data_IF_907926022705
#
_entry.id   IF_907926022705
#
_cell.length_a   1.000
_cell.length_b   1.000
_cell.length_c   1.000
_cell.angle_alpha   90.00
_cell.angle_beta   90.00
_cell.angle_gamma   90.00
#
_symmetry.space_group_name_H-M   'P 1'
#
loop_
_entity.id
_entity.type
_entity.pdbx_description
1 polymer ?
#
# COMPACT_ATOMS: atom_id res chain seq x y z
N UNK A 1 -2.91 -8.47 -10.12
CA UNK A 1 -2.00 -8.84 -8.95
C UNK A 1 -0.95 -8.56 -8.47
N UNK A 2 -0.29 -7.26 -8.03
CA UNK A 2 0.90 -6.86 -7.90
C UNK A 2 1.29 -6.60 -6.06
N UNK A 3 2.22 -6.24 -5.69
CA UNK A 3 2.55 -5.65 -4.70
C UNK A 3 2.03 -4.03 -4.06
N UNK A 4 1.84 -4.11 -2.93
CA UNK A 4 0.99 -2.98 -2.31
C UNK A 4 0.01 -2.72 -3.19
N UNK A 5 -1.01 -3.61 -4.05
CA UNK A 5 -2.39 -3.46 -4.45
C UNK A 5 -3.11 -3.28 -2.85
N UNK A 6 -3.82 -2.45 -2.59
CA UNK A 6 -4.75 -2.70 -1.57
C UNK A 6 -6.18 -3.22 -1.44
N UNK A 7 -6.45 -4.21 -0.38
CA UNK A 7 -7.42 -4.89 0.35
C UNK A 7 -8.25 -4.49 1.41
N UNK A 8 -9.33 -5.05 1.19
CA UNK A 8 -9.47 -4.68 2.83
C UNK A 8 -10.41 -6.00 3.72
N UNK A 9 -10.45 -6.42 4.91
CA UNK A 9 -10.37 -7.65 5.36
C UNK A 9 -11.57 -7.83 5.37
N UNK A 10 -12.22 -8.69 4.77
CA UNK A 10 -13.63 -9.20 5.09
C UNK A 10 -14.26 -10.51 5.95
N UNK A 11 -12.90 -11.12 6.26
CA UNK A 11 -13.01 -12.25 7.26
C UNK A 11 -13.87 -11.92 8.60
N UNK A 12 -14.88 -11.91 9.07
CA UNK A 12 -15.51 -11.58 10.44
C UNK A 12 -14.94 -12.01 11.71
N UNK A 13 -14.69 -13.12 11.30
CA UNK A 13 -13.64 -13.96 12.70
C UNK A 13 -12.06 -13.60 12.46
N UNK A 14 -11.52 -12.48 11.60
CA UNK A 14 -10.08 -11.53 12.11
C UNK A 14 -10.34 -10.84 13.01
N UNK A 15 -9.61 -10.27 13.61
CA UNK A 15 -9.57 -9.55 14.73
C UNK A 15 -9.16 -8.27 13.69
N UNK A 16 -8.51 -8.36 12.75
CA UNK A 16 -8.57 -7.01 11.71
C UNK A 16 -9.74 -6.85 11.12
N UNK A 17 -10.99 -7.71 11.00
CA UNK A 17 -11.87 -7.40 10.15
C UNK A 17 -12.48 -5.70 9.92
N UNK A 18 -12.92 -5.44 8.44
CA UNK A 18 -12.53 -4.04 7.98
C UNK A 18 -11.47 -3.09 7.76
N UNK A 19 -10.17 -3.76 8.46
CA UNK A 19 -8.98 -2.72 7.98
C UNK A 19 -8.75 -3.26 6.69
N UNK A 20 -7.96 -2.25 6.30
CA UNK A 20 -7.26 -1.76 5.09
C UNK A 20 -5.93 -2.93 4.95
N UNK A 21 -5.38 -3.90 4.36
CA UNK A 21 -4.67 -4.53 3.83
C UNK A 21 -3.57 -4.26 2.33
N UNK A 22 -1.93 -4.20 2.95
CA UNK A 22 -2.07 -4.24 1.56
C UNK A 22 -0.79 -5.77 1.34
N UNK A 23 -1.31 -5.61 -0.25
CA UNK A 23 -0.30 -7.30 -0.69
C UNK A 23 1.05 -6.98 -0.65
N UNK A 24 1.93 -8.11 0.67
CA UNK A 24 3.27 -7.76 0.39
C UNK A 24 4.09 -8.97 -0.04
N UNK A 25 3.56 -10.12 -0.30
CA UNK A 25 3.97 -11.58 -0.94
C UNK A 25 2.80 -11.96 -1.47
N UNK A 26 3.16 -12.96 -2.86
CA UNK A 26 2.27 -13.57 -3.73
C UNK A 26 1.55 -14.76 -3.13
N UNK A 27 0.07 -14.71 -3.76
CA UNK A 27 -0.08 -16.14 -2.66
C UNK A 27 0.45 -17.55 -3.26
N UNK A 28 0.70 -18.43 -2.63
CA UNK A 28 1.80 -19.44 -2.51
C UNK A 28 0.22 -20.85 -2.62
N UNK A 29 0.82 -22.05 -3.16
CA UNK A 29 0.06 -23.12 -3.37
C UNK A 29 -1.25 -23.13 -2.88
N UNK A 30 -1.94 -22.58 -1.66
CA UNK A 30 -3.03 -22.79 -0.67
C UNK A 30 -3.46 -21.80 -1.11
N UNK A 31 -3.37 -20.91 -1.80
CA UNK A 31 -3.98 -19.59 -2.15
C UNK A 31 -3.90 -18.48 -0.97
N UNK A 32 -3.18 -18.52 0.33
CA UNK A 32 -2.20 -18.04 1.10
C UNK A 32 -1.30 -16.77 0.63
N UNK A 33 -1.74 -14.80 0.68
CA UNK A 33 -1.05 -14.43 0.33
C UNK A 33 -0.42 -13.78 2.15
N UNK A 34 0.91 -12.62 2.08
CA UNK A 34 1.35 -12.28 3.11
C UNK A 34 0.89 -10.75 2.79
N UNK A 35 0.33 -10.01 4.01
CA UNK A 35 -0.16 -8.66 3.95
C UNK A 35 0.29 -7.72 4.73
N UNK A 36 0.32 -6.64 4.48
CA UNK A 36 0.66 -5.55 5.94
C UNK A 36 -0.86 -4.72 5.91
N UNK A 37 -0.96 -4.68 7.42
CA UNK A 37 -2.30 -4.22 7.84
C UNK A 37 -1.92 -2.82 8.21
N UNK A 38 -2.69 -1.88 8.01
CA UNK A 38 -2.66 -0.09 8.62
C UNK A 38 -1.91 -0.10 9.70
N UNK A 39 -1.63 -1.26 10.77
CA UNK A 39 -1.09 -1.04 11.93
C UNK A 39 0.36 -1.20 12.31
N UNK A 40 0.86 -1.94 10.63
CA UNK A 40 2.13 -2.52 10.75
C UNK A 40 2.08 -3.76 11.07
N UNK A 41 0.91 -4.91 11.13
CA UNK A 41 1.28 -6.24 11.64
C UNK A 41 1.49 -6.67 9.81
N UNK A 42 2.38 -7.88 9.86
CA UNK A 42 2.35 -8.46 8.55
C UNK A 42 1.81 -9.76 9.17
N UNK A 43 0.79 -10.36 8.48
CA UNK A 43 -0.38 -11.72 8.28
C UNK A 43 -0.05 -12.57 7.16
N UNK A 44 -0.09 -13.26 7.08
CA UNK A 44 -0.55 -14.43 6.39
C UNK A 44 -2.23 -14.89 6.12
N UNK A 45 -2.89 -14.45 5.16
CA UNK A 45 -4.27 -14.71 4.97
C UNK A 45 -4.24 -15.32 3.66
N UNK A 46 -5.84 -15.98 3.62
CA UNK A 46 -6.41 -16.41 2.18
C UNK A 46 -6.57 -15.75 1.10
N UNK A 47 -6.58 -15.62 -0.06
CA UNK A 47 -7.31 -14.51 -0.45
C UNK A 47 -8.68 -14.56 -0.77
N UNK A 48 -9.41 -15.71 0.42
CA UNK A 48 -10.77 -15.66 0.14
C UNK A 48 -11.03 -14.47 1.69
N UNK A 49 -9.78 -14.19 2.02
CA UNK A 49 -10.86 -13.27 3.54
C UNK A 49 -10.29 -11.65 3.21
N UNK A 50 -10.04 -11.37 1.97
CA UNK A 50 -9.62 -10.30 1.39
C UNK A 50 -10.82 -10.08 0.34
N UNK A 51 -10.74 -8.66 -0.05
CA UNK A 51 -11.16 -8.07 -1.24
C UNK A 51 -10.82 -7.09 -1.97
N UNK A 52 -10.24 -7.11 -3.00
CA UNK A 52 -9.53 -6.57 -3.73
C UNK A 52 -10.20 -4.87 -3.31
N UNK A 53 -9.48 -3.83 -3.48
CA UNK A 53 -10.04 -1.75 -3.32
C UNK A 53 -9.49 -1.12 -4.59
N UNK A 54 -8.28 -1.38 -4.52
CA UNK A 54 -7.56 -0.37 -5.68
C UNK A 54 -5.77 -1.10 -6.25
N UNK A 55 -5.76 -0.43 -6.95
CA UNK A 55 -4.29 -1.06 -7.19
C UNK A 55 -3.22 -0.16 -7.13
N UNK A 56 -2.40 -0.64 -6.46
CA UNK A 56 -1.22 0.17 -6.11
C UNK A 56 -1.23 1.25 -6.59
N UNK A 57 -0.20 2.20 -6.50
CA UNK A 57 0.13 3.49 -6.83
C UNK A 57 1.40 3.46 -7.86
N UNK A 58 1.22 4.18 -8.90
CA UNK A 58 2.02 3.54 -9.88
C UNK A 58 3.38 4.19 -9.80
N UNK A 59 4.61 3.91 -10.56
CA UNK A 59 5.67 5.17 -10.56
C UNK A 59 5.47 6.06 -11.48
N UNK A 60 6.03 7.52 -10.64
CA UNK A 60 5.52 8.36 -10.87
C UNK A 60 4.41 9.26 -10.48
N UNK A 61 3.54 8.46 -9.64
CA UNK A 61 2.27 9.38 -9.06
C UNK A 61 3.19 10.10 -7.77
N UNK A 62 2.16 11.09 -8.11
CA UNK A 62 2.56 12.92 -7.21
C UNK A 62 1.50 13.00 -6.45
N UNK A 63 1.81 13.25 -5.02
CA UNK A 63 1.50 13.53 -4.07
C UNK A 63 1.92 14.60 -3.17
N UNK A 64 1.30 15.20 -2.30
CA UNK A 64 1.59 16.33 -1.25
C UNK A 64 1.18 16.02 0.13
N UNK A 65 2.13 15.92 0.98
CA UNK A 65 1.80 15.63 2.47
C UNK A 65 1.01 16.80 3.22
N UNK A 66 0.43 16.14 3.86
CA UNK A 66 -0.77 16.97 4.22
C UNK A 66 -0.05 18.10 5.61
N UNK A 67 0.96 17.13 6.09
CA UNK A 67 1.47 17.93 7.13
C UNK A 67 2.65 19.28 6.67
N UNK A 68 3.28 19.13 5.90
CA UNK A 68 4.26 20.39 5.25
C UNK A 68 3.89 20.74 4.11
N UNK A 69 3.22 19.97 3.16
CA UNK A 69 2.62 20.51 2.05
C UNK A 69 3.83 20.03 0.87
N UNK A 70 5.18 19.73 1.85
CA UNK A 70 5.63 18.93 0.71
C UNK A 70 5.89 17.69 -0.84
N UNK A 71 6.32 17.94 -1.63
CA UNK A 71 5.65 17.73 -2.78
C UNK A 71 6.76 16.15 -3.11
N UNK A 72 6.02 14.91 -3.06
CA UNK A 72 6.44 13.73 -3.51
C UNK A 72 6.37 12.71 -4.69
N UNK A 73 6.95 12.31 -5.32
CA UNK A 73 6.94 11.60 -6.42
C UNK A 73 7.20 10.26 -6.20
N UNK A 74 6.73 9.09 -6.55
CA UNK A 74 6.83 7.41 -5.94
C UNK A 74 8.24 7.05 -6.93
N UNK A 75 9.01 6.66 -6.91
CA UNK A 75 10.20 5.87 -7.36
C UNK A 75 10.14 4.63 -8.11
N UNK A 76 9.00 3.82 -6.70
CA UNK A 76 9.62 2.92 -6.82
C UNK A 76 9.62 1.92 -5.64
N UNK A 77 8.99 0.39 -5.86
CA UNK A 77 8.76 -0.28 -4.49
C UNK A 77 9.93 -0.65 -3.92
N UNK A 78 10.22 -1.03 -2.21
CA UNK A 78 11.25 -0.93 -1.83
C UNK A 78 11.53 -2.69 -2.26
N UNK A 79 12.84 -3.18 -1.94
CA UNK A 79 13.13 -4.60 -2.00
C UNK A 79 12.35 -5.78 -1.60
N UNK A 80 11.95 -5.09 -0.13
CA UNK A 80 10.73 -5.91 0.97
C UNK A 80 9.61 -5.91 0.50
N UNK A 81 9.19 -5.53 -0.17
CA UNK A 81 7.67 -5.19 -0.86
C UNK A 81 6.53 -4.68 0.00
N UNK A 82 7.04 -4.09 0.86
CA UNK A 82 6.18 -3.49 2.15
C UNK A 82 5.96 -2.12 1.89
N UNK A 83 6.93 -0.99 1.41
CA UNK A 83 6.60 0.25 1.35
C UNK A 83 7.01 0.75 0.01
N UNK A 84 6.88 1.92 -0.48
CA UNK A 84 7.12 2.71 -1.39
C UNK A 84 8.40 3.29 -1.37
N UNK A 85 8.95 3.89 -2.03
CA UNK A 85 10.17 4.90 -2.03
C UNK A 85 9.82 6.12 -3.00
N UNK A 86 10.46 7.08 -2.46
CA UNK A 86 9.60 8.40 -3.00
C UNK A 86 11.24 9.30 -3.28
N UNK A 87 11.27 9.87 -3.92
CA UNK A 87 12.00 11.57 -3.94
C UNK A 87 10.75 12.67 -3.53
N UNK A 88 11.87 13.24 -2.59
CA UNK A 88 10.80 14.46 -1.65
C UNK A 88 11.59 15.60 -2.26
N UNK A 89 10.66 16.53 -3.12
CA UNK A 89 11.31 18.23 -3.56
C UNK A 89 12.80 17.68 -4.15
N UNK A 90 12.63 16.72 -4.89
CA UNK A 90 13.76 16.75 -6.55
C UNK A 90 15.27 16.18 -5.45
N UNK A 91 14.74 16.33 -4.05
CA UNK A 91 16.02 15.66 -3.25
C UNK A 91 16.87 14.24 -4.00
N UNK A 92 18.27 14.03 -3.55
CA UNK A 92 19.31 13.08 -4.27
C UNK A 92 18.65 11.76 -3.75
N UNK A 93 18.11 11.62 -2.72
CA UNK A 93 17.95 10.33 -2.02
C UNK A 93 15.93 10.30 -1.75
N UNK A 94 16.25 9.16 -2.18
CA UNK A 94 14.53 7.91 -1.70
C UNK A 94 14.03 8.14 -0.28
N UNK A 95 13.12 8.24 -0.04
CA UNK A 95 12.56 8.17 1.64
C UNK A 95 11.93 6.82 1.37
N UNK A 96 11.25 6.36 2.56
CA UNK A 96 10.62 5.18 2.23
C UNK A 96 9.26 5.27 2.82
N UNK A 97 8.18 4.65 2.62
CA UNK A 97 6.73 5.21 3.19
C UNK A 97 5.58 4.25 2.86
N UNK A 98 5.58 3.90 4.47
CA UNK A 98 4.61 3.33 4.30
C UNK A 98 3.26 2.85 3.41
N UNK A 99 2.66 2.38 2.84
CA UNK A 99 1.47 2.01 2.00
C UNK A 99 0.37 3.68 2.15
N UNK A 100 -0.23 3.57 3.49
CA UNK A 100 -1.36 3.79 4.39
C UNK A 100 -0.89 5.22 4.44
N UNK A 101 0.48 5.62 3.98
CA UNK A 101 0.59 7.35 4.88
C UNK A 101 1.17 7.92 2.82
N UNK A 102 0.55 7.11 1.77
CA UNK A 102 0.55 7.96 0.54
C UNK A 102 -0.82 8.16 0.15
N UNK A 103 -1.26 9.29 0.03
CA UNK A 103 -3.01 9.67 0.12
C UNK A 103 -3.37 9.82 -1.04
N UNK A 104 -4.76 8.96 -1.37
CA UNK A 104 -5.22 8.74 -2.95
C UNK A 104 -5.32 10.63 -2.86
N UNK A 105 -5.61 10.87 -4.12
CA UNK A 105 -5.64 12.14 -4.70
C UNK A 105 -6.86 11.85 -5.33
N UNK A 106 -8.28 12.92 -4.88
CA UNK A 106 -9.44 13.05 -5.82
C UNK A 106 -9.03 13.14 -6.71
N UNK A 107 -9.42 12.54 -7.64
CA UNK A 107 -9.80 13.33 -9.33
C UNK A 107 -10.87 14.48 -9.38
N UNK A 108 -10.02 15.33 -10.26
CA UNK A 108 -10.78 16.70 -10.21
C UNK A 108 -11.49 16.44 -10.70
N UNK A 109 -12.71 17.01 -10.54
CA UNK A 109 -14.26 16.52 -11.53
C UNK A 109 -13.93 18.40 -11.78
N UNK A 110 -13.98 18.15 -13.25
CA UNK A 110 -13.95 19.52 -13.71
C UNK A 110 -15.43 19.56 -14.14
#
# INVERSE_FOLDING_TARGET
MNYLDKYIITNKNSKFYGRHAWLVDMPDENDRARFIVDSGVKLRMKMSSVKFVSPRFPEGYRFRDRMFGSEYVITRINWSHDKYRAKYNDALWEVALYPWNVPEQKAKVV
#
